data_IF_977867051297
#
_entry.id   IF_977867051297
#
_cell.length_a   1.000
_cell.length_b   1.000
_cell.length_c   1.000
_cell.angle_alpha   90.00
_cell.angle_beta   90.00
_cell.angle_gamma   90.00
#
_symmetry.space_group_name_H-M   'P 1'
#
loop_
_entity.id
_entity.type
_entity.pdbx_description
1 polymer ?
#
# COMPACT_ATOMS: atom_id res chain seq x y z
N UNK A 1 -15.82 11.49 9.87
CA UNK A 1 -14.73 12.06 9.73
C UNK A 1 -13.29 10.82 10.09
N UNK A 2 -13.92 9.63 10.36
CA UNK A 2 -12.91 8.58 10.34
C UNK A 2 -11.83 8.28 8.94
N UNK A 3 -12.42 8.11 8.06
CA UNK A 3 -11.32 7.56 6.57
C UNK A 3 -10.52 8.62 6.75
N UNK A 4 -10.47 10.33 6.85
CA UNK A 4 -9.12 10.85 6.40
C UNK A 4 -8.21 10.60 7.34
N UNK A 5 -8.23 10.59 8.81
CA UNK A 5 -7.62 10.02 9.71
C UNK A 5 -6.71 8.42 9.06
N UNK A 6 -7.65 7.87 9.04
CA UNK A 6 -7.45 6.26 8.46
C UNK A 6 -6.31 6.28 7.56
N UNK A 7 -6.65 7.19 6.22
CA UNK A 7 -6.03 7.00 5.14
C UNK A 7 -4.27 7.65 5.39
N UNK A 8 -4.61 9.12 6.58
CA UNK A 8 -3.23 9.43 6.82
C UNK A 8 -2.19 8.71 7.58
N UNK A 9 -2.99 7.42 8.45
CA UNK A 9 -2.63 6.88 9.22
C UNK A 9 -1.39 5.23 7.99
N UNK A 10 -2.23 5.40 7.07
CA UNK A 10 -1.97 4.12 6.22
C UNK A 10 -0.68 4.92 5.03
N UNK A 11 -1.04 6.15 4.88
CA UNK A 11 0.35 7.07 4.41
C UNK A 11 1.53 6.86 5.18
N UNK A 12 1.49 7.13 6.47
CA UNK A 12 2.40 7.63 7.29
C UNK A 12 3.28 6.24 7.14
N UNK A 13 2.58 5.04 7.47
CA UNK A 13 3.07 3.44 7.70
C UNK A 13 4.11 3.57 6.46
N UNK A 14 3.04 4.01 4.96
CA UNK A 14 3.67 3.95 3.57
C UNK A 14 5.00 4.25 3.81
N UNK A 15 4.78 5.73 3.83
CA UNK A 15 6.12 6.58 3.40
C UNK A 15 6.93 6.02 4.36
N UNK A 16 7.00 5.91 5.99
CA UNK A 16 7.89 5.12 6.57
C UNK A 16 8.43 3.85 6.51
N UNK A 17 7.80 3.02 5.66
CA UNK A 17 8.59 1.71 5.13
C UNK A 17 9.46 2.02 4.00
N UNK A 18 8.57 3.57 3.43
CA UNK A 18 9.62 3.36 2.17
C UNK A 18 11.12 3.79 2.52
N UNK A 19 11.19 3.95 3.82
CA UNK A 19 12.67 4.97 4.30
C UNK A 19 13.63 3.65 4.51
N UNK A 20 12.60 2.71 5.45
CA UNK A 20 13.09 1.04 5.48
C UNK A 20 13.72 0.55 4.23
N UNK A 21 13.19 0.54 3.13
CA UNK A 21 14.10 -0.25 1.80
C UNK A 21 15.02 0.86 1.51
N UNK A 22 15.10 2.09 1.37
CA UNK A 22 16.59 2.88 1.31
C UNK A 22 17.05 2.54 2.14
N UNK A 23 17.19 2.41 3.37
CA UNK A 23 17.90 2.15 4.55
C UNK A 23 18.66 0.23 4.55
N UNK A 24 17.71 -0.33 3.98
CA UNK A 24 18.07 -2.31 3.33
C UNK A 24 19.27 -1.63 2.37
N UNK A 25 18.93 -0.88 1.44
CA UNK A 25 20.00 -0.56 -0.09
C UNK A 25 20.81 0.02 0.33
N UNK A 26 21.16 0.86 1.31
CA UNK A 26 22.35 1.72 2.08
C UNK A 26 23.38 0.33 2.81
N UNK A 27 22.63 0.20 3.39
CA UNK A 27 23.42 -1.09 4.15
C UNK A 27 23.83 -2.09 2.99
N UNK A 28 23.37 -2.86 2.04
CA UNK A 28 23.95 -3.84 1.65
C UNK A 28 24.90 -3.31 0.42
N UNK A 29 24.73 -2.14 -0.46
CA UNK A 29 25.42 -1.72 -0.94
C UNK A 29 26.93 -0.94 -0.08
N UNK A 30 26.84 -0.89 1.10
CA UNK A 30 27.89 -1.02 2.34
C UNK A 30 29.00 -2.31 2.26
N UNK A 31 27.55 -3.02 2.71
CA UNK A 31 28.31 -4.58 2.59
C UNK A 31 28.91 -5.06 1.09
N UNK A 32 27.96 -4.33 -0.29
CA UNK A 32 29.12 -4.91 -0.98
C UNK A 32 30.21 -4.18 -1.24
N UNK A 33 30.62 -2.77 -1.05
CA UNK A 33 31.59 -1.83 -1.15
C UNK A 33 32.58 -2.87 0.18
N UNK A 34 32.41 -2.89 0.91
CA UNK A 34 32.92 -3.52 2.00
C UNK A 34 34.04 -4.63 1.70
N UNK A 35 33.58 -5.74 0.92
CA UNK A 35 33.79 -7.19 0.17
C UNK A 35 33.95 -6.54 -0.61
N UNK A 36 34.69 -6.30 -1.49
CA UNK A 36 35.04 -5.72 -2.85
C UNK A 36 36.17 -4.77 -3.04
N UNK A 37 36.25 -4.12 -2.00
CA UNK A 37 37.16 -3.26 -1.95
C UNK A 37 38.15 -3.79 -0.98
N UNK A 38 38.23 -4.73 0.11
CA UNK A 38 39.12 -5.05 0.85
C UNK A 38 40.30 -6.68 -0.60
N UNK A 39 39.21 -6.66 -0.97
CA UNK A 39 39.29 -7.96 -2.44
C UNK A 39 40.07 -7.15 -3.06
N UNK A 40 40.06 -6.61 -3.92
CA UNK A 40 40.41 -5.48 -4.97
C UNK A 40 41.43 -4.50 -4.85
N UNK A 41 41.70 -3.79 -4.01
CA UNK A 41 42.63 -2.98 -3.18
C UNK A 41 43.76 -4.43 -2.85
N UNK A 42 43.71 -4.95 -1.95
CA UNK A 42 45.12 -6.49 -1.94
C UNK A 42 45.54 -6.37 -2.53
N UNK A 43 44.94 -6.61 -3.98
CA UNK A 43 45.62 -7.35 -5.34
C UNK A 43 46.21 -6.42 -6.04
N UNK A 44 46.31 -5.16 -5.88
CA UNK A 44 46.49 -4.01 -7.30
C UNK A 44 47.17 -2.95 -6.19
N UNK A 45 47.29 -2.91 -4.90
CA UNK A 45 48.09 -2.34 -4.64
C UNK A 45 49.72 -2.42 -4.75
N UNK A 46 50.69 -2.28 -5.54
CA UNK A 46 51.88 -2.76 -5.96
C UNK A 46 52.85 -1.55 -4.53
N UNK A 47 52.23 -0.98 -3.59
CA UNK A 47 53.06 -0.48 -2.51
C UNK A 47 51.90 -0.59 -1.46
N UNK A 48 52.74 -0.76 0.03
CA UNK A 48 51.64 -0.58 1.15
C UNK A 48 51.27 0.82 1.25
N UNK A 49 51.70 1.97 0.78
CA UNK A 49 51.10 2.93 1.12
C UNK A 49 49.67 3.31 0.28
N UNK A 50 50.53 2.73 -0.88
CA UNK A 50 48.62 2.96 -2.05
C UNK A 50 47.75 1.88 -1.28
N UNK A 51 47.56 1.01 -0.62
CA UNK A 51 46.97 -0.26 0.70
C UNK A 51 46.37 0.66 1.52
N UNK A 52 47.54 1.45 2.66
CA UNK A 52 46.99 1.92 3.40
C UNK A 52 45.79 3.08 3.04
N UNK A 53 45.99 3.46 2.04
CA UNK A 53 45.28 5.10 1.66
C UNK A 53 43.90 4.77 1.23
N UNK A 54 43.79 3.15 0.09
CA UNK A 54 42.86 3.21 -0.14
C UNK A 54 41.91 2.04 0.66
N UNK A 55 42.28 1.59 2.00
CA UNK A 55 41.58 1.23 2.94
C UNK A 55 41.29 2.42 3.93
N UNK A 56 41.86 3.43 4.39
CA UNK A 56 41.80 4.54 5.14
C UNK A 56 40.31 5.40 4.08
N UNK A 57 40.47 5.56 2.78
CA UNK A 57 39.26 5.90 2.11
C UNK A 57 38.18 5.15 1.84
N UNK A 58 37.85 4.09 1.66
CA UNK A 58 37.30 3.17 2.26
C UNK A 58 36.50 2.86 3.44
N UNK A 59 36.68 3.17 4.59
CA UNK A 59 36.66 3.15 5.76
C UNK A 59 35.86 4.17 5.98
N UNK A 60 35.85 5.51 5.61
CA UNK A 60 35.59 6.82 5.74
C UNK A 60 34.07 6.94 5.15
N UNK A 61 34.22 7.07 3.64
CA UNK A 61 32.97 6.23 2.70
C UNK A 61 32.06 5.65 3.41
N UNK A 62 32.46 4.29 3.88
CA UNK A 62 31.71 3.32 4.65
C UNK A 62 31.31 4.26 6.18
N UNK A 63 31.32 4.76 6.89
CA UNK A 63 31.14 5.65 8.16
C UNK A 63 30.11 6.40 7.47
N UNK A 64 30.55 7.25 6.41
CA UNK A 64 29.49 8.20 6.29
C UNK A 64 28.22 7.85 6.00
N UNK A 65 28.13 6.62 5.10
CA UNK A 65 27.23 5.47 4.22
C UNK A 65 25.88 5.36 5.63
N UNK A 66 26.36 4.80 6.40
CA UNK A 66 26.08 4.10 7.67
C UNK A 66 25.42 5.28 8.70
N UNK A 67 26.38 6.19 8.84
CA UNK A 67 25.45 7.59 9.29
C UNK A 67 24.08 7.76 8.73
N UNK A 68 24.52 7.74 7.48
CA UNK A 68 23.24 8.61 6.38
C UNK A 68 21.96 7.20 6.47
N UNK A 69 22.64 5.90 6.48
CA UNK A 69 21.57 4.76 6.57
C UNK A 69 20.73 4.50 8.14
N UNK A 70 21.33 5.31 9.26
CA UNK A 70 20.98 5.15 10.38
C UNK A 70 20.36 6.41 10.56
N UNK A 71 20.05 7.44 10.32
CA UNK A 71 19.15 8.85 10.52
C UNK A 71 17.89 8.25 9.17
N UNK A 72 17.73 7.36 8.27
CA UNK A 72 16.98 7.58 7.56
C UNK A 72 16.06 6.03 7.52
N UNK A 73 16.71 5.70 8.64
CA UNK A 73 16.04 4.31 9.32
C UNK A 73 15.45 5.22 10.36
N UNK A 74 15.76 5.82 10.91
CA UNK A 74 15.47 6.41 12.66
C UNK A 74 13.99 7.12 11.78
N UNK A 75 14.49 7.51 11.15
CA UNK A 75 13.02 8.58 10.27
C UNK A 75 12.08 7.69 9.97
N UNK A 76 12.35 6.27 9.43
CA UNK A 76 11.27 5.64 9.30
C UNK A 76 10.51 4.95 9.35
N UNK A 77 11.25 4.40 10.70
CA UNK A 77 10.61 4.01 12.25
C UNK A 77 9.77 4.50 12.89
N UNK A 78 10.20 5.92 13.17
CA UNK A 78 9.58 6.98 13.69
C UNK A 78 8.34 7.38 12.92
N UNK A 79 7.90 7.26 11.54
CA UNK A 79 7.40 7.62 10.53
C UNK A 79 5.91 6.60 10.80
N UNK A 80 6.73 4.83 10.91
CA UNK A 80 6.26 4.20 10.61
C UNK A 80 4.93 4.31 12.07
N UNK A 81 5.70 4.08 13.41
CA UNK A 81 5.36 4.46 14.51
C UNK A 81 4.17 5.61 14.23
N UNK A 82 4.14 6.59 14.10
CA UNK A 82 3.38 8.00 13.61
C UNK A 82 2.03 7.16 13.12
N UNK A 83 2.13 6.39 11.87
CA UNK A 83 1.12 6.14 11.48
C UNK A 83 0.19 5.07 12.70
N UNK A 84 1.16 4.29 12.85
CA UNK A 84 0.51 3.04 13.96
C UNK A 84 -0.03 3.71 14.93
N UNK A 85 0.18 4.98 15.68
CA UNK A 85 -0.52 5.64 16.72
C UNK A 85 -1.87 6.43 16.06
N UNK A 86 -2.00 6.93 14.98
CA UNK A 86 -3.10 7.24 13.98
C UNK A 86 -3.96 6.54 13.61
N UNK A 87 -3.63 4.98 13.58
CA UNK A 87 -4.68 3.99 13.21
C UNK A 87 -5.57 3.65 14.36
N UNK A 88 -4.50 3.33 15.68
CA UNK A 88 -4.84 2.88 16.95
C UNK A 88 -5.68 4.10 17.07
N UNK A 89 -5.79 5.49 17.20
CA UNK A 89 -6.99 6.37 17.46
C UNK A 89 -8.34 6.75 16.46
N UNK A 90 -8.20 5.65 15.50
CA UNK A 90 -9.38 5.58 14.64
C UNK A 90 -10.10 4.19 14.71
N UNK A 91 -10.10 3.28 16.50
CA UNK A 91 -10.03 2.24 17.05
C UNK A 91 -9.85 1.15 15.87
N UNK A 92 -8.55 1.04 15.57
CA UNK A 92 -7.52 0.09 14.79
C UNK A 92 -6.90 -0.70 15.64
N UNK A 93 -7.51 -2.23 15.94
CA UNK A 93 -6.20 -3.21 16.61
C UNK A 93 -4.99 -3.37 16.57
N UNK A 94 -4.31 -2.34 16.02
CA UNK A 94 -3.12 -2.19 14.96
C UNK A 94 -1.89 -1.43 16.39
N UNK A 95 -2.42 -1.17 17.31
CA UNK A 95 -1.75 -1.00 18.27
C UNK A 95 0.41 -1.65 18.98
N UNK A 96 -0.29 -2.88 18.55
CA UNK A 96 0.95 -3.86 18.86
C UNK A 96 2.33 -3.46 17.77
N UNK A 97 2.28 -2.85 16.48
CA UNK A 97 3.16 -2.56 15.47
C UNK A 97 3.95 -1.31 16.23
N UNK A 98 3.32 -0.16 16.71
CA UNK A 98 3.86 0.96 17.27
C UNK A 98 4.39 0.52 18.73
N UNK A 99 4.02 0.15 19.23
CA UNK A 99 4.87 -0.32 20.40
C UNK A 99 5.99 -1.73 20.51
N UNK A 100 5.97 -2.39 18.79
CA UNK A 100 7.09 -2.76 18.21
C UNK A 100 8.36 -1.78 17.76
N UNK A 101 7.89 -0.65 17.13
CA UNK A 101 8.47 0.29 16.91
C UNK A 101 9.58 0.88 17.66
N UNK A 102 8.66 1.10 19.20
CA UNK A 102 9.39 1.56 20.30
C UNK A 102 10.71 0.74 20.62
N UNK A 103 9.92 -0.57 21.00
CA UNK A 103 10.97 -1.52 21.49
C UNK A 103 12.62 -1.90 20.43
N UNK A 104 12.21 -1.63 19.16
CA UNK A 104 13.34 -1.66 17.99
C UNK A 104 13.98 -0.40 18.32
N UNK A 105 13.63 1.23 18.53
CA UNK A 105 14.40 1.97 18.99
C UNK A 105 14.88 2.45 19.73
N UNK A 106 14.52 1.74 21.08
CA UNK A 106 15.03 1.58 22.29
C UNK A 106 16.28 0.61 21.87
N UNK A 107 15.81 -0.64 21.68
CA UNK A 107 16.84 -1.82 21.35
C UNK A 107 18.43 -1.35 20.53
N UNK A 108 18.21 -0.61 19.53
CA UNK A 108 19.43 0.02 18.47
C UNK A 108 19.77 0.73 19.20
N UNK A 109 18.91 2.15 20.16
CA UNK A 109 20.17 2.86 21.02
C UNK A 109 20.68 2.19 22.15
N UNK A 110 20.01 0.78 22.98
CA UNK A 110 21.20 0.33 24.10
C UNK A 110 22.21 -0.22 23.15
N UNK A 111 21.71 -0.89 22.18
CA UNK A 111 22.98 -1.85 21.05
C UNK A 111 24.31 -0.69 20.88
N UNK A 112 24.13 0.48 20.41
CA UNK A 112 25.24 1.79 19.88
C UNK A 112 25.56 2.20 21.89
N UNK A 113 24.73 1.96 22.92
CA UNK A 113 25.33 2.29 24.11
C UNK A 113 26.54 1.04 24.58
N UNK A 114 25.68 -0.32 24.27
CA UNK A 114 26.66 -1.62 24.47
C UNK A 114 28.09 -1.35 23.90
N UNK A 115 27.85 -1.06 22.41
CA UNK A 115 29.14 -1.27 21.57
C UNK A 115 29.64 -0.23 22.10
N UNK A 116 29.59 0.82 22.39
CA UNK A 116 30.85 1.63 22.78
C UNK A 116 31.36 1.39 24.63
N UNK A 117 30.39 0.46 25.36
CA UNK A 117 30.84 0.37 26.82
C UNK A 117 32.00 -0.99 26.60
N UNK A 118 31.46 -2.05 25.62
CA UNK A 118 32.24 -3.32 25.04
C UNK A 118 33.77 -3.24 25.23
N UNK A 119 34.14 -2.10 24.94
CA UNK A 119 35.29 -1.71 24.97
C UNK A 119 36.57 -2.25 26.33
N UNK A 120 35.44 -1.99 27.21
CA UNK A 120 35.67 -2.30 28.58
C UNK A 120 35.06 -3.36 29.30
N UNK A 121 34.60 -4.40 28.62
CA UNK A 121 33.83 -5.50 28.81
C UNK A 121 32.66 -4.98 30.06
N UNK A 122 32.08 -4.02 30.07
CA UNK A 122 30.95 -3.87 30.83
C UNK A 122 29.86 -3.68 29.82
N UNK A 123 30.08 -3.39 28.51
CA UNK A 123 29.10 -3.44 27.41
C UNK A 123 28.17 -4.79 26.94
N UNK A 124 28.56 -5.25 27.47
CA UNK A 124 28.62 -7.08 26.67
C UNK A 124 27.09 -7.55 27.11
N UNK A 125 26.37 -7.17 28.19
CA UNK A 125 25.39 -7.63 29.45
C UNK A 125 24.43 -6.48 28.41
N UNK A 126 24.86 -5.54 28.13
CA UNK A 126 23.61 -4.10 27.62
C UNK A 126 23.39 -4.48 26.01
N UNK A 127 24.25 -4.93 25.01
CA UNK A 127 24.20 -5.71 23.83
C UNK A 127 22.92 -6.87 23.87
N UNK A 128 23.29 -7.32 24.52
CA UNK A 128 22.47 -8.71 24.78
C UNK A 128 21.28 -8.44 25.03
N UNK A 129 20.71 -7.70 26.09
CA UNK A 129 19.36 -6.76 26.39
C UNK A 129 19.15 -5.83 25.17
N UNK A 130 19.71 -5.40 24.59
CA UNK A 130 19.28 -4.34 23.38
C UNK A 130 18.91 -5.17 21.89
N UNK A 131 19.82 -6.55 21.68
CA UNK A 131 19.46 -7.64 20.15
C UNK A 131 18.07 -7.86 21.19
N UNK A 132 17.86 -8.89 22.38
CA UNK A 132 16.47 -9.28 22.71
C UNK A 132 15.38 -8.10 22.50
N UNK A 133 15.91 -6.82 23.05
CA UNK A 133 14.36 -5.84 22.64
C UNK A 133 14.66 -5.26 21.22
N UNK A 134 15.16 -5.62 20.12
CA UNK A 134 15.31 -5.67 19.06
C UNK A 134 14.50 -6.32 18.11
N UNK A 135 14.66 -7.64 18.61
CA UNK A 135 14.26 -8.56 18.25
C UNK A 135 12.49 -9.06 18.71
N UNK A 136 12.28 -8.87 20.13
CA UNK A 136 10.63 -9.10 20.12
C UNK A 136 9.92 -7.68 19.08
N UNK A 137 10.69 -6.19 19.38
CA UNK A 137 10.29 -5.44 18.49
C UNK A 137 10.23 -5.31 17.14
N UNK A 138 10.80 -6.24 16.64
CA UNK A 138 10.84 -6.53 14.91
C UNK A 138 9.68 -7.25 15.19
N UNK A 139 9.74 -8.40 15.67
CA UNK A 139 8.46 -9.30 16.12
C UNK A 139 7.25 -8.72 15.80
N UNK A 140 7.10 -8.06 16.46
CA UNK A 140 6.07 -6.77 16.92
C UNK A 140 5.26 -6.15 15.62
N UNK A 141 6.27 -5.19 15.19
CA UNK A 141 6.21 -4.96 14.06
C UNK A 141 5.79 -5.63 12.85
N UNK A 142 6.23 -6.91 12.65
CA UNK A 142 5.54 -7.49 11.45
C UNK A 142 4.52 -8.02 11.91
N UNK A 143 3.82 -8.21 13.44
CA UNK A 143 2.72 -8.57 13.86
C UNK A 143 1.72 -7.37 12.99
N UNK A 144 2.12 -6.33 13.37
CA UNK A 144 1.62 -4.65 13.64
C UNK A 144 1.28 -4.74 12.07
N UNK A 145 2.04 -5.28 10.99
CA UNK A 145 1.73 -5.46 9.75
C UNK A 145 1.06 -6.59 9.17
N UNK A 146 1.01 -7.10 9.91
CA UNK A 146 0.09 -8.43 9.18
C UNK A 146 -1.46 -8.47 9.78
N UNK A 147 -1.60 -7.66 10.72
CA UNK A 147 -2.63 -7.13 11.23
C UNK A 147 -3.46 -5.69 10.21
N UNK A 148 -2.28 -5.32 9.64
CA UNK A 148 -3.14 -3.87 8.61
C UNK A 148 -3.68 -5.29 7.75
N UNK A 149 -2.76 -5.69 7.23
CA UNK A 149 -3.24 -6.73 5.90
C UNK A 149 -4.29 -7.54 6.08
N UNK A 150 -4.73 -7.71 7.42
CA UNK A 150 -6.06 -8.41 7.59
C UNK A 150 -6.99 -7.45 7.84
N UNK A 151 -7.19 -6.53 8.75
CA UNK A 151 -8.07 -5.24 9.01
C UNK A 151 -8.28 -4.94 7.09
N UNK A 152 -6.99 -4.47 6.80
CA UNK A 152 -7.83 -4.08 4.63
C UNK A 152 -7.96 -5.12 3.56
N UNK A 153 -7.81 -6.45 4.13
CA UNK A 153 -8.00 -8.05 3.10
C UNK A 153 -7.07 -7.84 2.37
N UNK A 154 -5.88 -7.10 2.54
CA UNK A 154 -5.04 -6.97 1.63
C UNK A 154 -3.43 -8.20 1.88
N UNK A 155 -3.69 -9.18 1.18
CA UNK A 155 -2.72 -10.54 1.14
C UNK A 155 -0.70 -10.03 1.25
N UNK A 156 -0.82 -9.06 0.20
CA UNK A 156 0.41 -8.53 0.42
C UNK A 156 1.02 -8.05 1.32
N UNK A 157 0.83 -7.33 1.98
CA UNK A 157 1.25 -6.85 3.38
C UNK A 157 0.56 -7.72 4.45
N UNK A 158 -0.30 -8.77 4.60
CA UNK A 158 -0.09 -9.95 5.19
C UNK A 158 1.52 -10.49 5.09
N UNK A 159 1.76 -11.25 3.80
CA UNK A 159 2.99 -11.95 3.27
C UNK A 159 4.28 -10.90 3.92
N UNK A 160 4.03 -9.81 3.35
CA UNK A 160 5.29 -8.97 3.56
C UNK A 160 5.63 -8.81 5.56
N UNK A 161 4.24 -8.67 5.96
CA UNK A 161 4.83 -8.62 7.31
C UNK A 161 5.24 -10.05 7.74
N UNK A 162 4.87 -10.94 7.58
CA UNK A 162 5.18 -12.38 7.86
C UNK A 162 7.02 -12.29 7.47
N UNK A 163 7.39 -11.96 6.37
CA UNK A 163 8.96 -12.13 5.96
C UNK A 163 10.09 -10.68 6.71
N UNK A 164 8.82 -9.56 7.22
CA UNK A 164 9.57 -8.80 8.25
C UNK A 164 9.98 -9.43 9.62
N UNK A 165 8.88 -10.49 10.10
CA UNK A 165 9.46 -11.33 11.33
C UNK A 165 10.81 -12.18 10.97
N UNK A 166 10.74 -12.86 9.96
CA UNK A 166 11.58 -13.77 9.65
C UNK A 166 12.95 -12.67 8.64
N UNK A 167 12.95 -11.89 8.89
CA UNK A 167 14.62 -10.51 8.71
C UNK A 167 15.26 -11.34 9.72
N UNK A 168 14.95 -11.64 10.82
CA UNK A 168 15.82 -12.04 12.20
C UNK A 168 16.56 -13.45 11.32
N UNK A 169 16.39 -13.66 10.42
CA UNK A 169 17.24 -15.05 9.86
C UNK A 169 18.18 -14.48 9.22
N UNK A 170 17.57 -13.55 7.66
CA UNK A 170 18.52 -12.82 6.59
C UNK A 170 17.52 -11.52 6.36
N UNK A 171 18.93 -10.42 6.68
CA UNK A 171 18.29 -9.41 5.96
C UNK A 171 17.57 -8.80 4.64
N UNK A 172 17.72 -10.06 3.49
CA UNK A 172 17.60 -10.24 1.95
C UNK A 172 16.10 -9.99 2.79
N UNK A 173 15.19 -10.80 3.30
CA UNK A 173 13.98 -11.14 3.97
C UNK A 173 13.35 -10.32 4.15
N UNK A 174 13.97 -9.35 5.01
CA UNK A 174 13.00 -8.13 5.57
C UNK A 174 13.50 -7.02 4.24
N UNK A 175 14.06 -6.71 3.66
CA UNK A 175 13.76 -6.16 2.63
C UNK A 175 12.87 -6.30 1.31
N UNK A 176 12.77 -7.94 1.12
CA UNK A 176 11.64 -8.01 0.86
C UNK A 176 10.19 -7.75 1.03
N UNK A 177 9.83 -8.21 2.40
CA UNK A 177 8.74 -7.93 3.21
C UNK A 177 8.56 -6.76 3.17
N UNK A 178 9.41 -5.56 3.62
CA UNK A 178 9.49 -4.42 3.53
C UNK A 178 8.90 -3.37 2.05
N UNK A 179 9.25 -4.22 0.85
CA UNK A 179 8.67 -3.73 -0.85
C UNK A 179 7.13 -4.34 -0.73
N UNK A 180 7.32 -5.75 -0.43
CA UNK A 180 5.35 -6.20 -0.20
C UNK A 180 4.09 -4.84 0.67
N UNK A 181 5.21 -4.91 1.22
CA UNK A 181 4.14 -3.85 2.30
C UNK A 181 3.88 -2.64 1.67
N UNK A 182 4.74 -1.88 1.27
CA UNK A 182 4.77 -0.90 0.61
C UNK A 182 4.03 -0.84 -0.86
N UNK A 183 4.18 -1.46 -1.35
CA UNK A 183 3.08 -1.94 -2.56
C UNK A 183 1.97 -2.66 -2.12
N UNK A 184 1.44 -2.91 -1.32
CA UNK A 184 0.72 -3.89 -0.79
C UNK A 184 -0.40 -2.52 -0.04
N UNK A 185 0.43 -1.61 0.82
CA UNK A 185 -0.32 -0.63 1.18
C UNK A 185 -0.56 0.40 0.27
N UNK A 186 -0.04 0.70 -1.01
CA UNK A 186 -0.46 1.44 -2.12
C UNK A 186 -1.80 0.82 -2.73
N UNK A 187 -2.13 -0.12 -2.48
CA UNK A 187 -3.37 -0.46 -2.90
C UNK A 187 -4.76 -0.45 -1.81
N UNK A 188 -4.17 -0.41 -0.11
CA UNK A 188 -5.10 0.36 1.04
C UNK A 188 -5.25 1.72 0.55
N UNK A 189 -4.42 2.31 -0.07
CA UNK A 189 -4.47 3.73 0.52
C UNK A 189 -5.30 3.83 -1.18
N UNK A 190 -5.52 3.81 -2.58
CA UNK A 190 -5.97 3.07 -3.17
C UNK A 190 -7.48 3.48 -2.93
N UNK A 191 -8.23 2.46 -2.27
CA UNK A 191 -9.38 1.41 -1.82
C UNK A 191 -10.00 2.30 -0.67
N UNK A 192 -9.51 3.04 -0.07
CA UNK A 192 -9.58 3.61 1.19
C UNK A 192 -10.74 4.97 0.46
N UNK A 193 -11.79 5.23 0.71
CA UNK A 193 -12.50 6.41 -0.04
C UNK A 193 -12.26 7.70 0.04
N UNK A 194 -11.49 8.33 -0.70
CA UNK A 194 -10.82 9.49 -0.63
C UNK A 194 -11.84 10.54 -0.54
N UNK A 195 -12.15 10.42 0.78
CA UNK A 195 -13.12 12.12 1.32
C UNK A 195 -12.83 13.21 0.25
N UNK A 196 -13.29 13.33 -0.93
CA UNK A 196 -13.11 14.38 -2.13
C UNK A 196 -12.71 15.68 -1.44
N UNK A 197 -11.26 15.90 -1.54
CA UNK A 197 -11.27 17.75 -0.59
C UNK A 197 -12.22 18.27 -1.63
N UNK A 198 -13.13 19.54 -1.13
CA UNK A 198 -13.62 20.47 -1.85
C UNK A 198 -12.28 20.50 -3.08
N UNK A 199 -12.96 21.06 -4.09
CA UNK A 199 -12.38 20.97 -5.23
C UNK A 199 -11.10 22.34 -5.21
N UNK A 200 -10.05 22.04 -5.33
CA UNK A 200 -8.77 22.40 -5.39
C UNK A 200 -8.71 22.43 -6.74
N UNK A 201 -9.29 23.19 -7.87
CA UNK A 201 -8.79 22.90 -9.53
C UNK A 201 -7.87 23.70 -9.37
N UNK A 202 -6.25 23.10 -9.66
CA UNK A 202 -5.77 23.62 -9.82
C UNK A 202 -5.38 23.49 -11.65
N UNK A 203 -5.29 24.24 -11.71
CA UNK A 203 -4.94 24.69 -13.47
C UNK A 203 -3.71 24.31 -13.67
N UNK A 204 -3.62 22.93 -14.27
CA UNK A 204 -2.03 22.88 -14.95
C UNK A 204 -2.06 23.19 -16.42
N UNK A 205 -1.17 23.92 -16.74
CA UNK A 205 -0.89 23.87 -18.55
C UNK A 205 -0.56 22.20 -19.16
N UNK A 206 -0.67 21.82 -20.48
CA UNK A 206 -0.12 20.71 -20.68
C UNK A 206 1.19 20.62 -21.37
N UNK A 207 1.57 19.78 -21.07
CA UNK A 207 3.11 19.41 -21.41
C UNK A 207 2.51 17.93 -22.64
N UNK A 208 3.38 18.20 -23.58
CA UNK A 208 3.26 17.35 -24.99
C UNK A 208 3.37 15.61 -24.19
N UNK A 209 2.50 14.97 -25.12
CA UNK A 209 2.66 13.62 -25.18
C UNK A 209 3.97 12.58 -25.64
N UNK A 210 4.15 11.85 -24.58
CA UNK A 210 5.19 11.05 -24.79
C UNK A 210 3.80 9.46 -25.02
N UNK A 211 4.85 8.57 -25.95
CA UNK A 211 4.21 7.61 -26.47
C UNK A 211 3.76 6.10 -25.17
N UNK A 212 2.57 6.53 -24.72
CA UNK A 212 2.35 5.15 -23.45
C UNK A 212 1.87 4.05 -24.18
N UNK A 213 2.39 3.18 -23.17
CA UNK A 213 1.93 1.27 -24.22
C UNK A 213 0.96 1.11 -23.74
N UNK A 214 0.04 0.30 -25.00
CA UNK A 214 -1.26 0.44 -25.27
C UNK A 214 -2.02 -0.54 -24.09
N UNK A 215 -2.39 -0.10 -22.91
CA UNK A 215 -3.27 -0.76 -21.86
C UNK A 215 -4.62 -0.88 -23.36
N UNK A 216 -4.84 -2.20 -23.09
CA UNK A 216 -6.24 -2.68 -23.76
C UNK A 216 -7.44 -2.00 -23.08
N UNK A 217 -8.27 -0.99 -23.35
CA UNK A 217 -9.37 -0.21 -23.03
C UNK A 217 -10.58 -1.27 -22.57
N UNK A 218 -10.84 -1.66 -21.46
CA UNK A 218 -12.46 -2.04 -20.93
C UNK A 218 -13.25 -1.68 -21.51
N UNK A 219 -14.07 -2.38 -22.52
CA UNK A 219 -15.50 -2.14 -22.86
C UNK A 219 -16.16 -2.77 -22.37
N UNK A 220 -17.24 -1.76 -21.88
CA UNK A 220 -18.78 -2.50 -21.63
C UNK A 220 -19.94 -1.91 -22.18
N UNK A 221 -20.64 -2.59 -22.77
CA UNK A 221 -22.18 -2.40 -23.58
C UNK A 221 -22.69 -2.91 -23.28
N UNK A 222 -24.18 -2.36 -23.28
CA UNK A 222 -25.46 -2.97 -22.58
C UNK A 222 -25.99 -4.11 -24.44
N UNK A 223 -26.43 -4.77 -24.24
CA UNK A 223 -26.65 -6.49 -24.82
C UNK A 223 -28.34 -6.13 -25.05
N UNK A 224 -29.01 -5.76 -26.33
CA UNK A 224 -30.51 -5.62 -26.18
C UNK A 224 -30.93 -4.31 -25.62
N UNK A 225 -32.32 -4.71 -25.14
CA UNK A 225 -32.99 -3.24 -24.23
C UNK A 225 -33.89 -4.34 -23.00
N UNK A 226 -33.28 -3.59 -21.70
CA UNK A 226 -33.87 -3.89 -20.51
C UNK A 226 -35.31 -3.92 -20.41
N UNK A 227 -35.80 -4.30 -19.37
CA UNK A 227 -37.04 -3.87 -18.57
C UNK A 227 -36.78 -3.92 -17.31
N UNK A 228 -37.77 -2.74 -17.15
CA UNK A 228 -38.06 -2.47 -15.81
C UNK A 228 -39.63 -2.78 -15.43
N UNK A 229 -39.54 -3.48 -14.50
CA UNK A 229 -41.05 -4.50 -14.40
C UNK A 229 -41.64 -3.03 -12.45
N UNK A 230 -42.77 -3.57 -13.14
CA UNK A 230 -44.11 -2.92 -12.06
C UNK A 230 -43.45 -3.19 -10.40
N UNK A 231 -42.50 -3.97 -10.08
CA UNK A 231 -42.31 -4.61 -8.91
C UNK A 231 -40.98 -3.48 -8.29
N UNK A 232 -40.19 -3.16 -8.89
CA UNK A 232 -39.43 -2.34 -9.20
C UNK A 232 -38.03 -2.78 -9.70
N UNK A 233 -38.07 -4.33 -9.93
CA UNK A 233 -36.87 -4.89 -10.48
C UNK A 233 -36.41 -4.52 -12.00
N UNK A 234 -35.49 -4.03 -12.46
CA UNK A 234 -35.03 -3.99 -13.69
C UNK A 234 -34.23 -4.66 -13.96
N UNK A 235 -34.34 -5.69 -15.30
CA UNK A 235 -33.47 -6.87 -15.94
C UNK A 235 -32.98 -6.34 -17.10
N UNK A 236 -31.21 -6.22 -17.13
CA UNK A 236 -30.70 -6.19 -18.16
C UNK A 236 -29.52 -6.51 -18.43
N UNK A 237 -29.05 -6.96 -20.25
CA UNK A 237 -27.84 -7.59 -20.00
C UNK A 237 -26.51 -6.24 -20.35
N UNK A 238 -25.06 -6.91 -19.55
CA UNK A 238 -24.05 -6.03 -20.22
C UNK A 238 -22.88 -7.15 -20.67
N UNK A 239 -22.56 -6.61 -21.76
CA UNK A 239 -21.42 -7.14 -22.38
C UNK A 239 -20.36 -6.58 -21.62
N UNK A 240 -19.00 -7.52 -21.06
CA UNK A 240 -17.62 -7.05 -20.50
C UNK A 240 -16.67 -7.43 -21.46
N UNK A 241 -15.55 -6.79 -21.65
CA UNK A 241 -14.17 -7.40 -21.90
C UNK A 241 -13.17 -7.90 -20.83
N UNK A 242 -13.56 -7.65 -19.89
CA UNK A 242 -12.60 -7.82 -18.55
C UNK A 242 -14.02 -7.77 -17.12
N UNK A 243 -13.24 -8.59 -16.48
CA UNK A 243 -13.90 -8.40 -14.81
C UNK A 243 -14.28 -7.15 -14.23
N UNK A 244 -15.64 -6.41 -14.21
CA UNK A 244 -15.42 -4.98 -13.80
C UNK A 244 -16.48 -5.40 -12.63
N UNK A 245 -16.54 -4.11 -11.80
CA UNK A 245 -17.95 -4.42 -10.56
C UNK A 245 -18.94 -3.00 -10.45
N UNK A 246 -19.66 -3.23 -10.71
CA UNK A 246 -20.97 -2.71 -10.56
C UNK A 246 -20.65 -1.39 -8.91
N UNK A 247 -20.58 -0.41 -8.83
CA UNK A 247 -20.87 0.29 -7.47
C UNK A 247 -22.12 1.04 -7.83
N UNK A 248 -22.74 1.95 -8.69
CA UNK A 248 -24.26 2.72 -8.16
C UNK A 248 -25.05 2.19 -9.54
N UNK A 249 -26.32 2.35 -9.75
CA UNK A 249 -27.47 2.22 -10.53
C UNK A 249 -28.64 3.41 -10.09
N UNK A 250 -28.64 4.19 -11.44
CA UNK A 250 -29.73 4.88 -11.30
C UNK A 250 -30.32 5.75 -12.24
N UNK A 251 -31.50 6.04 -12.22
CA UNK A 251 -32.25 6.15 -13.42
C UNK A 251 -32.40 8.02 -13.46
N UNK A 252 -32.06 7.53 -14.65
CA UNK A 252 -31.93 9.13 -15.33
C UNK A 252 -33.07 9.88 -14.96
N UNK A 253 -33.21 11.91 -14.98
CA UNK A 253 -34.14 12.23 -14.59
C UNK A 253 -35.14 11.95 -12.91
N UNK A 254 -34.59 11.20 -12.30
CA UNK A 254 -35.26 10.55 -11.21
C UNK A 254 -34.46 11.12 -10.12
N UNK A 255 -35.02 10.63 -8.52
CA UNK A 255 -33.98 10.38 -7.66
C UNK A 255 -33.95 8.90 -7.31
N UNK A 256 -34.13 8.33 -8.18
CA UNK A 256 -34.22 6.84 -7.88
C UNK A 256 -32.92 5.61 -7.98
N UNK A 257 -32.65 5.41 -6.79
CA UNK A 257 -31.17 4.90 -7.00
C UNK A 257 -31.14 3.21 -6.34
N UNK A 258 -30.90 2.34 -7.44
CA UNK A 258 -30.45 0.77 -6.81
C UNK A 258 -30.40 0.71 -5.63
N UNK A 259 -31.27 -0.38 -4.69
CA UNK A 259 -30.73 -0.42 -3.33
C UNK A 259 -30.66 -1.89 -3.45
N UNK A 260 -30.20 -2.85 -4.33
CA UNK A 260 -29.78 -3.84 -4.23
C UNK A 260 -29.77 -4.26 -5.76
N UNK A 261 -28.71 -4.67 -6.32
CA UNK A 261 -27.92 -5.17 -7.94
C UNK A 261 -27.42 -6.82 -7.42
N UNK A 262 -27.84 -7.44 -8.69
CA UNK A 262 -27.06 -9.37 -8.61
C UNK A 262 -26.62 -9.23 -10.19
N UNK A 263 -25.92 -9.57 -10.64
CA UNK A 263 -24.71 -9.80 -10.02
C UNK A 263 -24.00 -8.81 -10.10
N UNK A 264 -22.46 -8.38 -8.78
CA UNK A 264 -22.39 -6.80 -8.33
C UNK A 264 -21.42 -7.35 -8.99
N UNK A 265 -20.26 -8.10 -9.36
CA UNK A 265 -18.65 -8.21 -10.39
C UNK A 265 -19.36 -8.62 -11.54
N UNK A 266 -19.11 -8.83 -12.57
CA UNK A 266 -19.33 -8.90 -13.85
C UNK A 266 -18.32 -9.77 -14.57
N UNK A 267 -18.48 -10.95 -14.91
CA UNK A 267 -17.34 -11.48 -15.39
C UNK A 267 -17.47 -11.27 -17.49
N UNK A 268 -15.71 -11.74 -17.90
CA UNK A 268 -15.96 -11.35 -19.50
C UNK A 268 -17.22 -12.21 -20.05
N UNK A 269 -17.66 -11.62 -21.04
CA UNK A 269 -18.69 -11.85 -21.30
C UNK A 269 -20.04 -11.01 -21.51
N UNK A 270 -21.21 -12.09 -21.36
CA UNK A 270 -22.87 -11.62 -21.33
C UNK A 270 -23.03 -11.59 -19.68
N UNK A 271 -23.57 -10.58 -18.78
CA UNK A 271 -24.00 -10.63 -17.94
C UNK A 271 -25.23 -10.31 -17.37
N UNK A 272 -26.06 -10.67 -17.08
CA UNK A 272 -27.64 -10.87 -16.76
C UNK A 272 -27.67 -9.89 -15.61
N UNK A 273 -28.15 -9.25 -15.65
CA UNK A 273 -27.88 -8.23 -14.35
C UNK A 273 -29.43 -7.51 -14.06
N UNK A 274 -29.84 -7.76 -12.37
CA UNK A 274 -31.15 -7.22 -11.76
C UNK A 274 -30.79 -6.68 -10.81
N UNK A 275 -31.37 -5.13 -10.77
CA UNK A 275 -31.70 -3.78 -9.86
C UNK A 275 -32.47 -3.48 -9.38
N UNK A 276 -32.68 -3.48 -8.33
CA UNK A 276 -34.33 -2.77 -7.74
C UNK A 276 -34.19 -1.52 -7.07
N UNK A 277 -34.84 -0.61 -7.43
CA UNK A 277 -34.62 0.52 -7.71
C UNK A 277 -36.14 1.00 -6.49
N UNK A 278 -36.67 0.13 -5.72
CA UNK A 278 -37.83 0.29 -4.53
C UNK A 278 -38.83 0.57 -5.72
N UNK A 279 -40.00 1.58 -4.87
CA UNK A 279 -41.65 2.57 -5.78
C UNK A 279 -40.84 3.15 -6.88
N UNK A 280 -41.56 2.56 -7.83
CA UNK A 280 -41.32 3.11 -9.02
C UNK A 280 -42.41 3.85 -9.80
N UNK A 281 -44.09 3.67 -9.05
CA UNK A 281 -45.29 4.07 -9.22
C UNK A 281 -45.77 5.63 -9.79
N UNK A 282 -44.25 6.41 -9.86
CA UNK A 282 -44.42 7.72 -10.55
C UNK A 282 -43.92 7.40 -11.93
N UNK A 283 -43.26 6.30 -12.61
CA UNK A 283 -43.33 6.48 -13.74
C UNK A 283 -44.20 6.17 -14.86
N UNK A 284 -43.74 6.34 -16.25
CA UNK A 284 -44.84 6.25 -17.25
C UNK A 284 -45.18 4.87 -17.80
N UNK A 285 -45.68 4.11 -17.79
CA UNK A 285 -45.89 2.73 -18.30
C UNK A 285 -45.65 2.68 -19.81
N UNK A 286 -44.97 1.35 -20.44
CA UNK A 286 -44.54 1.55 -21.80
C UNK A 286 -43.77 2.91 -22.06
N UNK A 287 -43.01 3.75 -21.46
CA UNK A 287 -41.92 4.46 -21.65
C UNK A 287 -40.46 3.91 -21.20
N UNK A 288 -39.18 4.44 -22.03
CA UNK A 288 -37.89 4.34 -22.48
C UNK A 288 -37.20 4.48 -20.87
N UNK A 289 -36.86 4.38 -20.00
CA UNK A 289 -35.72 4.81 -19.16
C UNK A 289 -34.48 4.89 -19.79
N UNK A 290 -33.53 5.41 -19.07
CA UNK A 290 -32.14 5.30 -18.81
C UNK A 290 -31.63 4.78 -17.39
N UNK A 291 -30.98 4.32 -17.23
CA UNK A 291 -30.03 3.74 -15.63
C UNK A 291 -28.97 4.42 -16.15
N UNK A 292 -28.23 4.88 -15.82
CA UNK A 292 -27.04 5.79 -15.05
C UNK A 292 -26.12 4.50 -14.74
N UNK A 293 -25.30 3.84 -14.78
CA UNK A 293 -24.43 2.81 -14.04
C UNK A 293 -23.07 3.46 -13.97
N UNK A 294 -22.33 3.39 -12.62
CA UNK A 294 -21.21 3.56 -12.39
C UNK A 294 -20.53 2.14 -11.96
N UNK A 295 -19.25 1.93 -13.29
CA UNK A 295 -18.55 0.90 -12.58
C UNK A 295 -17.23 0.75 -12.66
N UNK A 296 -16.71 0.21 -11.88
CA UNK A 296 -15.22 0.11 -11.58
C UNK A 296 -14.71 -1.36 -12.47
N UNK A 297 -13.74 -0.46 -13.75
CA UNK A 297 -12.78 -1.10 -14.44
C UNK A 297 -11.44 -1.17 -13.81
N UNK A 298 -10.86 -2.20 -13.51
CA UNK A 298 -9.62 -2.05 -12.57
C UNK A 298 -8.93 -0.83 -12.28
N UNK A 299 -9.99 -0.32 -11.40
CA UNK A 299 -9.76 1.09 -10.56
C UNK A 299 -9.92 2.27 -11.29
N UNK A 300 -10.51 2.19 -12.50
CA UNK A 300 -11.39 3.47 -13.44
C UNK A 300 -12.55 3.41 -13.06
N UNK A 301 -13.48 4.42 -12.70
CA UNK A 301 -14.33 4.87 -12.66
C UNK A 301 -14.98 5.11 -13.97
N UNK A 302 -16.19 4.38 -14.76
CA UNK A 302 -17.09 4.39 -16.32
C UNK A 302 -17.96 4.63 -15.73
N UNK A 303 -18.69 5.55 -16.54
CA UNK A 303 -20.20 5.58 -16.41
C UNK A 303 -20.82 4.89 -17.67
N UNK A 304 -21.92 4.02 -17.61
CA UNK A 304 -22.69 3.69 -18.81
C UNK A 304 -23.88 3.93 -18.68
N UNK A 305 -24.73 3.92 -19.63
CA UNK A 305 -26.10 4.00 -20.46
C UNK A 305 -26.61 3.14 -20.28
N UNK A 306 -27.33 2.53 -19.70
CA UNK A 306 -28.27 1.51 -20.06
C UNK A 306 -30.21 1.60 -20.21
N UNK A 307 -30.38 1.66 -21.58
CA UNK A 307 -32.01 1.67 -21.91
C UNK A 307 -33.05 0.74 -21.52
N UNK A 308 -33.88 1.05 -20.92
CA UNK A 308 -34.79 0.05 -20.35
C UNK A 308 -36.28 0.23 -20.40
N UNK A 309 -37.22 -0.71 -20.92
CA UNK A 309 -38.74 -0.12 -21.12
C UNK A 309 -39.47 -0.41 -19.72
N UNK A 310 -39.84 0.46 -19.20
CA UNK A 310 -41.08 -0.07 -18.18
C UNK A 310 -41.99 -0.56 -18.29
N UNK A 311 -42.15 -1.52 -17.87
CA UNK A 311 -43.48 -2.27 -17.93
C UNK A 311 -44.32 -2.80 -16.86
N UNK A 312 -45.22 -2.50 -16.24
CA UNK A 312 -46.01 -2.88 -15.51
C UNK A 312 -46.17 -3.82 -15.11
#
# INVERSE_FOLDING_TARGET
MNGQTELEGIKSIRSGVLFEIITALLVGIGIIILLTSGVLTAGLSGSAVGAFSSIVGTLIGLIVLIIIGVVIGIVGLLRIRSGFNILKATRRDVGIGGTGVTLLLVGYILMVIGALLAIVFIGIPILFIGVILAVIGQILLGIGFYRIGEIYNVGLVKVGGILVILSILTDLLGFIGYILIYVGLGRVVSNLPMATPAQMQTYYPPLTPMPQPSTQAVQVSQVGQGVLRGDGYAQFTLYTTAQVTIVSASIEGTNLQATYINPIILQPGNNNIMAYFGNISNLTPGTTYIINLTINAQGNMMNIKVSVVYQP
#
